data_IF_628551330979
#
_entry.id   IF_628551330979
#
_cell.length_a   1.000
_cell.length_b   1.000
_cell.length_c   1.000
_cell.angle_alpha   90.00
_cell.angle_beta   90.00
_cell.angle_gamma   90.00
#
_symmetry.space_group_name_H-M   'P 1'
#
loop_
_entity.id
_entity.type
_entity.pdbx_description
1 polymer ?
#
# COMPACT_ATOMS: atom_id res chain seq x y z
N UNK A 1 -21.42 -10.85 10.70
CA UNK A 1 -22.43 -9.04 10.53
C UNK A 1 -21.18 -8.48 10.11
N UNK A 2 -20.56 -8.15 8.80
CA UNK A 2 -19.26 -7.38 8.41
C UNK A 2 -19.51 -6.30 8.42
N UNK A 3 -19.71 -5.27 9.02
CA UNK A 3 -19.19 -3.56 8.24
C UNK A 3 -18.91 -3.98 7.61
N UNK A 4 -19.56 -3.62 6.57
CA UNK A 4 -19.28 -2.56 5.44
C UNK A 4 -19.16 -1.20 5.22
N UNK A 5 -18.24 -0.76 5.25
CA UNK A 5 -17.89 0.69 5.27
C UNK A 5 -18.17 0.95 3.75
N UNK A 6 -19.16 1.84 4.29
CA UNK A 6 -19.64 2.72 2.95
C UNK A 6 -18.83 3.86 2.72
N UNK A 7 -18.12 3.59 2.33
CA UNK A 7 -17.11 5.09 1.51
C UNK A 7 -18.68 6.10 0.64
N UNK A 8 -18.99 6.97 1.26
CA UNK A 8 -19.84 7.71 0.63
C UNK A 8 -18.82 8.40 -0.71
N UNK A 9 -19.05 8.01 -2.17
CA UNK A 9 -18.13 8.31 -3.51
C UNK A 9 -18.76 9.36 -3.00
N UNK A 10 -18.20 10.84 -2.67
CA UNK A 10 -18.37 12.06 -3.15
C UNK A 10 -17.32 11.69 -4.40
N UNK A 11 -18.15 12.07 -5.68
CA UNK A 11 -17.81 12.38 -6.99
C UNK A 11 -16.88 12.93 -7.11
N UNK A 12 -15.49 13.18 -6.45
CA UNK A 12 -14.23 13.79 -6.49
C UNK A 12 -14.01 14.39 -8.07
N UNK A 13 -14.62 15.54 -8.30
CA UNK A 13 -14.25 16.08 -9.35
C UNK A 13 -12.71 15.78 -10.00
N UNK A 14 -12.23 15.75 -10.99
CA UNK A 14 -10.65 15.62 -11.46
C UNK A 14 -10.29 17.15 -11.22
N UNK A 15 -9.02 16.90 -10.52
CA UNK A 15 -8.55 17.96 -10.48
C UNK A 15 -6.96 17.90 -11.09
N UNK A 16 -7.39 19.29 -12.08
CA UNK A 16 -6.40 19.18 -12.92
C UNK A 16 -5.11 20.61 -12.53
N UNK A 17 -3.89 20.70 -12.65
CA UNK A 17 -3.22 21.53 -12.47
C UNK A 17 -3.49 22.73 -13.14
N UNK A 18 -3.13 24.46 -12.63
CA UNK A 18 -2.72 25.10 -13.38
C UNK A 18 -1.90 25.23 -14.61
N UNK A 19 -2.36 25.78 -15.21
CA UNK A 19 -1.30 25.18 -17.14
C UNK A 19 -0.11 26.12 -16.63
N UNK A 20 1.04 25.72 -16.99
CA UNK A 20 2.24 26.43 -16.72
C UNK A 20 2.37 27.97 -17.60
N UNK A 21 1.68 27.75 -18.70
CA UNK A 21 1.40 28.93 -19.87
C UNK A 21 1.27 30.67 -18.58
N UNK A 22 -0.19 30.36 -17.70
CA UNK A 22 -0.97 31.12 -17.32
C UNK A 22 -0.28 31.24 -15.97
N UNK A 23 0.35 30.55 -15.22
CA UNK A 23 1.00 30.53 -13.93
C UNK A 23 1.65 31.49 -13.58
N UNK A 24 1.22 32.65 -12.27
CA UNK A 24 2.05 34.15 -12.03
C UNK A 24 3.68 33.89 -11.37
N UNK A 25 3.47 32.85 -10.87
CA UNK A 25 4.81 32.27 -10.11
C UNK A 25 5.70 31.38 -11.27
N UNK A 26 5.15 30.46 -11.31
CA UNK A 26 5.68 29.40 -12.09
C UNK A 26 5.88 29.56 -13.61
N UNK A 27 4.65 30.32 -13.94
CA UNK A 27 4.66 30.54 -15.75
C UNK A 27 6.71 30.43 -16.33
N UNK A 28 6.54 29.95 -17.72
CA UNK A 28 7.76 29.48 -18.66
C UNK A 28 8.29 31.50 -18.49
N UNK A 29 7.29 32.28 -18.81
CA UNK A 29 8.44 33.78 -18.82
C UNK A 29 8.35 34.23 -17.18
N UNK A 30 8.26 33.73 -16.52
CA UNK A 30 8.26 34.10 -14.85
C UNK A 30 9.34 33.69 -14.26
N UNK A 31 9.65 32.15 -14.36
CA UNK A 31 10.87 31.22 -13.88
C UNK A 31 12.10 31.73 -14.23
N UNK A 32 12.51 32.51 -15.84
CA UNK A 32 13.56 32.78 -15.55
C UNK A 32 13.67 34.28 -15.11
N UNK A 33 12.54 35.19 -14.71
CA UNK A 33 13.28 36.18 -13.59
C UNK A 33 13.48 35.93 -12.35
N UNK A 34 12.81 34.82 -12.09
CA UNK A 34 12.81 34.28 -10.17
C UNK A 34 14.16 33.46 -10.21
N UNK A 35 15.35 33.03 -11.05
CA UNK A 35 16.45 32.65 -11.20
C UNK A 35 16.07 31.43 -10.71
N UNK A 36 14.88 30.25 -10.75
CA UNK A 36 14.43 29.46 -10.38
C UNK A 36 15.38 28.16 -11.67
N UNK A 37 15.96 28.39 -12.74
CA UNK A 37 16.58 27.95 -13.83
C UNK A 37 17.63 27.24 -13.30
N UNK A 38 18.20 27.93 -11.77
CA UNK A 38 19.68 27.56 -11.74
C UNK A 38 19.81 26.15 -11.20
N UNK A 39 18.88 25.46 -10.72
CA UNK A 39 18.57 24.06 -10.01
C UNK A 39 18.41 23.31 -10.57
N UNK A 40 19.08 22.56 -10.80
CA UNK A 40 19.42 20.87 -12.38
C UNK A 40 17.41 20.39 -12.10
N UNK A 41 17.11 20.34 -10.84
CA UNK A 41 15.86 19.66 -10.40
C UNK A 41 14.32 20.41 -10.71
N UNK A 42 14.88 21.54 -11.59
CA UNK A 42 13.58 22.36 -11.36
C UNK A 42 13.34 22.87 -13.24
N UNK A 43 13.74 22.00 -14.04
CA UNK A 43 13.90 22.03 -15.52
C UNK A 43 12.22 21.92 -15.84
N UNK A 44 12.05 22.40 -17.18
CA UNK A 44 10.51 22.62 -17.58
C UNK A 44 10.69 20.77 -18.01
N UNK A 45 11.46 20.58 -18.45
CA UNK A 45 11.41 18.81 -18.05
C UNK A 45 11.12 17.89 -17.37
N UNK A 46 11.62 18.09 -16.19
CA UNK A 46 11.63 17.66 -15.21
C UNK A 46 9.62 17.60 -14.69
N UNK A 47 9.30 18.81 -14.93
CA UNK A 47 7.54 19.73 -14.83
C UNK A 47 7.12 18.53 -15.24
N UNK A 48 7.10 18.22 -16.90
CA UNK A 48 6.97 17.95 -18.19
C UNK A 48 6.37 16.23 -17.57
N UNK A 49 7.42 15.76 -17.45
CA UNK A 49 7.65 13.76 -16.77
C UNK A 49 6.29 13.74 -15.77
N UNK A 50 6.51 15.23 -14.58
CA UNK A 50 5.57 14.62 -13.28
C UNK A 50 4.39 14.57 -13.59
N UNK A 51 4.07 15.77 -14.80
CA UNK A 51 2.84 15.88 -15.69
C UNK A 51 2.09 14.40 -16.48
N UNK A 52 3.22 13.97 -16.70
CA UNK A 52 3.06 12.68 -17.81
C UNK A 52 2.52 11.49 -16.55
N UNK A 53 3.24 11.23 -15.61
CA UNK A 53 2.79 10.38 -14.72
C UNK A 53 1.89 10.85 -14.19
N UNK A 54 1.35 11.63 -13.90
CA UNK A 54 0.24 12.02 -13.14
C UNK A 54 -0.69 11.77 -14.02
N UNK A 55 -0.69 12.11 -15.48
CA UNK A 55 -1.82 11.74 -16.47
C UNK A 55 -2.21 10.58 -16.63
N UNK A 56 -1.01 9.71 -16.45
CA UNK A 56 -1.16 8.00 -16.64
C UNK A 56 -2.01 7.10 -15.23
N UNK A 57 -1.61 8.24 -14.15
CA UNK A 57 -2.28 7.74 -13.16
C UNK A 57 -4.29 7.64 -12.87
N UNK A 58 -4.26 9.12 -13.66
CA UNK A 58 -5.73 9.48 -14.13
C UNK A 58 -6.67 9.13 -14.89
N UNK A 59 -5.39 8.38 -15.75
CA UNK A 59 -6.29 7.24 -16.71
C UNK A 59 -6.63 6.10 -16.38
N UNK A 60 -5.47 5.70 -15.40
CA UNK A 60 -6.15 3.79 -14.86
C UNK A 60 -7.05 4.36 -14.00
N UNK A 61 -6.99 5.29 -13.06
CA UNK A 61 -8.49 6.12 -12.70
C UNK A 61 -9.85 5.75 -12.87
N UNK A 62 -9.94 6.76 -14.35
CA UNK A 62 -10.79 6.71 -14.95
C UNK A 62 -11.16 5.46 -15.41
N UNK A 63 -10.37 4.41 -15.62
CA UNK A 63 -10.64 3.07 -15.96
C UNK A 63 -11.76 2.49 -14.68
N UNK A 64 -11.06 2.70 -13.50
CA UNK A 64 -11.37 1.83 -12.43
C UNK A 64 -12.88 2.58 -11.81
N UNK A 65 -12.87 3.91 -11.96
CA UNK A 65 -14.20 4.68 -11.41
C UNK A 65 -15.43 4.48 -12.87
N UNK A 66 -15.24 4.09 -13.60
CA UNK A 66 -16.26 3.87 -14.58
C UNK A 66 -16.79 2.31 -14.47
N UNK A 67 -16.15 1.27 -14.20
CA UNK A 67 -16.26 0.08 -13.49
C UNK A 67 -17.05 -0.11 -12.32
N UNK A 68 -16.85 1.03 -11.27
CA UNK A 68 -17.02 1.12 -10.14
C UNK A 68 -18.81 1.77 -10.25
N UNK A 69 -18.93 2.90 -11.12
CA UNK A 69 -20.40 3.85 -11.49
C UNK A 69 -21.11 2.74 -12.20
N UNK A 70 -20.48 1.77 -12.42
CA UNK A 70 -21.66 0.86 -13.48
C UNK A 70 -21.86 -0.29 -11.95
N UNK A 71 -21.11 -0.44 -11.46
CA UNK A 71 -21.50 -1.14 -9.84
C UNK A 71 -22.54 -0.03 -8.82
N UNK A 72 -22.70 1.16 -8.72
CA UNK A 72 -23.02 2.14 -7.85
C UNK A 72 -24.75 2.09 -8.42
N UNK A 73 -24.68 2.18 -9.89
CA UNK A 73 -25.70 2.75 -10.64
C UNK A 73 -26.78 1.14 -10.45
N UNK A 74 -26.50 -0.09 -10.13
CA UNK A 74 -27.06 -1.03 -9.69
C UNK A 74 -27.68 -1.08 -8.03
N UNK A 75 -26.74 -0.46 -7.33
CA UNK A 75 -27.17 0.00 -5.80
C UNK A 75 -28.40 1.06 -6.09
N UNK A 76 -28.01 2.06 -6.40
CA UNK A 76 -29.35 3.03 -6.30
C UNK A 76 -30.68 3.54 -7.04
N UNK A 77 -30.17 2.46 -7.73
CA UNK A 77 -31.51 1.96 -7.97
C UNK A 77 -32.58 1.29 -6.97
N UNK A 78 -31.71 0.26 -6.39
CA UNK A 78 -32.53 -0.64 -5.70
C UNK A 78 -33.36 0.52 -4.20
N UNK A 79 -32.08 1.73 -3.83
CA UNK A 79 -32.09 2.21 -2.81
C UNK A 79 -33.58 3.87 -3.40
N UNK A 80 -33.07 3.70 -4.63
CA UNK A 80 -34.69 4.82 -5.09
C UNK A 80 -36.06 4.15 -5.11
N UNK A 81 -36.24 3.00 -5.29
CA UNK A 81 -37.54 2.25 -4.83
C UNK A 81 -37.72 2.29 -3.58
N UNK A 82 -36.85 1.99 -2.62
CA UNK A 82 -37.16 2.19 -1.20
C UNK A 82 -37.31 4.03 -1.09
N UNK A 83 -36.54 4.93 -1.15
CA UNK A 83 -37.16 6.25 -0.69
C UNK A 83 -38.73 6.78 -1.37
N UNK A 84 -38.83 6.02 -2.43
CA UNK A 84 -40.48 6.12 -2.96
C UNK A 84 -41.14 5.88 -2.23
N UNK A 85 -40.80 4.80 -1.42
CA UNK A 85 -42.44 4.59 -0.04
C UNK A 85 -42.02 4.82 0.85
N UNK A 86 -40.91 5.41 1.25
CA UNK A 86 -40.88 6.74 2.50
C UNK A 86 -40.94 7.92 2.47
N UNK A 87 -40.98 8.59 1.07
CA UNK A 87 -41.72 9.97 1.01
C UNK A 87 -43.12 9.55 0.80
N UNK A 88 -44.22 8.40 0.41
CA UNK A 88 -45.25 8.13 0.55
C UNK A 88 -46.13 8.34 1.92
N UNK A 89 -44.38 7.81 2.82
CA UNK A 89 -45.16 8.00 3.96
C UNK A 89 -44.98 9.06 5.13
N UNK A 90 -43.38 9.70 4.40
CA UNK A 90 -43.25 10.98 5.32
C UNK A 90 -44.44 12.04 4.71
N UNK A 91 -45.00 12.13 3.31
CA UNK A 91 -46.15 13.20 3.13
C UNK A 91 -47.40 12.61 3.88
N UNK A 92 -48.27 11.74 4.59
CA UNK A 92 -48.99 11.78 5.79
C UNK A 92 -48.87 12.49 6.94
N UNK A 93 -47.27 12.17 7.04
CA UNK A 93 -46.83 12.77 8.52
C UNK A 93 -47.17 14.43 8.38
N UNK A 94 -46.30 14.80 7.42
CA UNK A 94 -46.41 16.24 7.14
C UNK A 94 -48.05 16.89 6.84
N UNK A 95 -48.44 16.56 6.40
CA UNK A 95 -50.47 16.94 6.38
C UNK A 95 -50.61 17.26 7.85
N UNK A 96 -50.14 16.47 8.80
CA UNK A 96 -50.52 16.54 10.31
C UNK A 96 -49.86 17.73 11.11
N UNK A 97 -48.82 18.57 10.84
CA UNK A 97 -47.98 19.10 11.30
C UNK A 97 -47.91 20.67 11.01
N UNK A 98 -48.79 21.20 10.09
CA UNK A 98 -49.23 22.62 9.54
C UNK A 98 -50.40 23.25 9.90
N UNK A 99 -50.90 23.42 11.12
CA UNK A 99 -51.92 24.58 11.86
C UNK A 99 -51.39 24.39 13.42
N UNK A 100 -51.12 25.48 13.50
CA UNK A 100 -50.98 26.87 13.11
C UNK A 100 -50.16 27.64 14.48
N UNK A 101 -49.58 28.62 13.96
CA UNK A 101 -48.55 29.96 14.10
C UNK A 101 -48.73 30.69 15.03
N UNK A 102 -47.82 31.73 15.96
CA UNK A 102 -48.23 32.30 16.77
C UNK A 102 -48.27 34.03 16.56
N UNK A 103 -49.17 34.39 16.46
CA UNK A 103 -49.67 36.02 16.38
C UNK A 103 -49.81 36.78 17.74
N UNK A 104 -48.59 36.66 18.78
CA UNK A 104 -48.85 37.24 19.99
C UNK A 104 -47.54 37.75 20.33
N UNK A 105 -46.40 37.99 18.97
CA UNK A 105 -45.13 38.40 19.21
C UNK A 105 -45.31 40.02 19.01
N UNK A 106 -46.21 40.65 18.32
CA UNK A 106 -46.32 42.28 18.19
C UNK A 106 -46.74 42.91 19.54
N UNK A 107 -47.11 42.58 20.24
CA UNK A 107 -47.69 43.76 21.68
C UNK A 107 -46.58 43.90 22.58
N UNK A 108 -45.34 43.34 21.98
CA UNK A 108 -43.55 43.64 22.95
C UNK A 108 -42.96 44.82 22.94
N UNK A 109 -43.38 45.43 21.51
CA UNK A 109 -42.54 46.36 21.44
C UNK A 109 -42.57 47.95 21.59
N UNK A 110 -43.56 47.87 22.68
CA UNK A 110 -43.71 49.58 23.34
C UNK A 110 -43.43 49.23 25.44
N UNK A 111 -42.71 48.13 25.37
CA UNK A 111 -42.36 47.93 26.74
C UNK A 111 -41.19 48.72 27.44
N UNK A 112 -40.72 49.91 26.60
CA UNK A 112 -39.44 50.57 26.93
C UNK A 112 -39.67 51.97 27.70
N UNK A 113 -41.12 52.61 27.77
CA UNK A 113 -41.54 53.39 28.16
C UNK A 113 -42.78 54.07 29.12
N UNK A 114 -43.13 53.40 29.87
CA UNK A 114 -44.05 53.83 31.12
C UNK A 114 -44.77 54.88 30.90
N UNK A 115 -44.31 56.11 30.63
CA UNK A 115 -44.55 57.77 31.22
C UNK A 115 -45.00 57.96 29.70
N UNK A 116 -44.93 58.31 28.72
CA UNK A 116 -45.29 58.49 27.51
C UNK A 116 -46.42 57.14 27.10
N UNK A 117 -46.09 56.27 27.38
CA UNK A 117 -47.65 55.27 27.29
C UNK A 117 -48.65 55.23 27.94
N UNK A 118 -49.06 55.66 29.49
CA UNK A 118 -49.49 56.47 30.42
C UNK A 118 -50.50 58.06 29.69
N UNK A 119 -49.92 58.33 29.24
CA UNK A 119 -50.16 60.07 28.61
C UNK A 119 -50.75 59.84 27.29
N UNK A 120 -50.56 59.07 26.74
CA UNK A 120 -51.06 58.38 25.40
C UNK A 120 -51.52 56.97 25.16
N UNK A 121 -52.36 56.50 26.04
CA UNK A 121 -52.71 55.18 26.20
C UNK A 121 -54.09 55.01 25.47
N UNK A 122 -55.19 55.78 25.21
CA UNK A 122 -56.31 56.40 24.70
C UNK A 122 -56.60 56.76 23.55
N UNK A 123 -55.29 57.04 22.93
CA UNK A 123 -55.46 58.14 21.70
C UNK A 123 -54.19 57.71 20.52
N UNK A 124 -55.16 57.68 19.36
CA UNK A 124 -54.30 57.05 18.26
C UNK A 124 -53.31 57.02 18.27
N UNK A 125 -51.98 56.75 17.03
CA UNK A 125 -51.14 57.21 16.76
C UNK A 125 -51.01 58.39 16.33
N UNK A 126 -51.87 59.01 15.57
CA UNK A 126 -52.04 60.05 14.82
C UNK A 126 -52.52 61.37 15.80
N UNK A 127 -53.33 61.31 16.81
CA UNK A 127 -53.69 61.93 18.22
C UNK A 127 -52.55 62.46 19.20
N UNK A 128 -51.58 61.76 19.00
CA UNK A 128 -50.09 61.40 20.46
C UNK A 128 -49.35 62.84 19.44
N UNK A 129 -49.02 63.04 17.61
CA UNK A 129 -48.42 63.78 17.16
C UNK A 129 -48.65 64.97 17.68
N UNK A 130 -50.01 65.33 16.90
CA UNK A 130 -50.78 66.82 17.50
C UNK A 130 -50.73 67.23 18.70
N UNK A 131 -50.43 66.36 19.59
CA UNK A 131 -50.51 67.01 20.80
C UNK A 131 -49.12 67.43 21.39
N UNK A 132 -48.30 66.87 20.70
CA UNK A 132 -46.57 67.42 20.94
C UNK A 132 -46.26 68.34 19.61
N UNK A 133 -46.96 68.92 18.80
CA UNK A 133 -47.11 69.46 17.51
C UNK A 133 -47.35 71.13 18.39
N UNK A 134 -48.46 71.04 18.54
CA UNK A 134 -49.00 71.89 19.46
C UNK A 134 -47.93 72.58 20.74
N UNK A 135 -47.97 72.43 21.77
CA UNK A 135 -47.14 71.92 22.80
C UNK A 135 -45.38 72.85 22.23
N UNK A 136 -44.97 72.31 21.21
CA UNK A 136 -43.74 72.70 20.66
C UNK A 136 -43.88 73.84 20.03
N UNK A 137 -45.31 74.18 19.30
CA UNK A 137 -45.61 76.26 18.87
C UNK A 137 -45.82 76.85 19.67
N UNK A 138 -46.20 76.47 20.76
CA UNK A 138 -46.36 77.57 22.06
C UNK A 138 -44.75 78.30 22.73
N UNK A 139 -43.86 77.17 22.69
CA UNK A 139 -42.75 76.94 23.29
C UNK A 139 -42.06 78.36 22.51
N UNK A 140 -42.23 78.17 20.81
CA UNK A 140 -41.04 78.80 20.53
C UNK A 140 -41.38 80.22 19.38
N UNK A 141 -42.85 80.71 20.56
CA UNK A 141 -43.56 81.98 19.97
C UNK A 141 -43.31 82.64 20.98
N UNK A 142 -42.60 82.29 22.24
CA UNK A 142 -42.44 82.81 23.14
C UNK A 142 -40.96 83.70 23.37
N UNK A 143 -40.05 82.66 22.88
CA UNK A 143 -38.71 82.22 22.29
C UNK A 143 -38.40 83.75 21.88
N UNK A 144 -39.31 83.24 20.45
CA UNK A 144 -38.61 84.56 19.20
C UNK A 144 -39.11 85.95 19.66
N UNK A 145 -40.29 86.41 20.55
CA UNK A 145 -40.09 87.61 21.12
C UNK A 145 -39.17 88.20 21.84
N UNK A 146 -38.93 87.40 23.01
CA UNK A 146 -37.98 87.91 23.48
C UNK A 146 -36.61 88.29 23.02
N UNK A 147 -36.69 87.02 21.74
CA UNK A 147 -34.87 87.60 21.28
C UNK A 147 -34.65 88.78 20.21
N UNK A 148 -35.62 89.64 19.79
CA UNK A 148 -35.86 90.54 18.68
C UNK A 148 -35.89 91.71 20.17
N UNK A 149 -36.60 92.04 20.95
CA UNK A 149 -36.08 93.24 21.81
C UNK A 149 -34.99 93.05 22.31
N UNK A 150 -34.27 92.32 22.41
CA UNK A 150 -32.76 92.21 23.03
C UNK A 150 -32.15 92.34 21.72
N UNK A 151 -32.16 92.18 20.93
CA UNK A 151 -30.93 92.68 19.49
C UNK A 151 -31.01 94.08 18.95
N UNK A 152 -32.48 94.18 19.42
CA UNK A 152 -31.69 96.14 18.80
C UNK A 152 -31.38 96.96 20.05
N UNK A 153 -31.89 96.47 21.27
CA UNK A 153 -31.06 97.29 22.31
C UNK A 153 -29.27 97.31 22.58
N UNK A 154 -28.95 96.04 21.97
CA UNK A 154 -27.37 95.69 21.83
C UNK A 154 -26.68 96.76 20.62
N UNK A 155 -27.86 96.79 19.37
CA UNK A 155 -26.93 97.24 18.43
C UNK A 155 -27.07 98.56 18.58
N UNK A 156 -27.79 99.25 18.91
CA UNK A 156 -27.81 100.68 19.04
C UNK A 156 -26.43 101.52 20.05
N UNK A 157 -26.56 100.58 21.45
CA UNK A 157 -25.40 100.99 22.11
C UNK A 157 -23.81 99.95 21.87
N UNK A 158 -23.73 99.87 21.63
CA UNK A 158 -22.52 98.69 20.42
C UNK A 158 -22.00 100.02 19.59
N UNK A 159 -22.69 100.64 18.51
CA UNK A 159 -22.67 101.27 17.48
C UNK A 159 -21.82 102.70 18.20
N UNK A 160 -22.80 103.52 19.32
CA UNK A 160 -21.71 104.19 19.90
C UNK A 160 -20.73 104.57 20.39
N UNK A 161 -20.71 103.19 21.35
CA UNK A 161 -19.17 102.97 22.39
C UNK A 161 -18.07 103.10 21.25
N UNK A 162 -18.15 102.00 19.99
CA UNK A 162 -16.92 102.01 19.34
C UNK A 162 -16.55 103.29 18.29
N UNK A 163 -17.29 103.56 18.05
CA UNK A 163 -16.81 105.43 17.17
C UNK A 163 -15.77 106.21 18.21
N UNK A 164 -16.49 106.43 19.47
CA UNK A 164 -15.56 107.39 20.84
C UNK A 164 -14.57 106.59 20.70
N UNK A 165 -14.25 105.32 20.98
CA UNK A 165 -12.79 104.49 21.23
C UNK A 165 -12.24 104.61 20.01
N UNK A 166 -12.66 105.03 19.02
CA UNK A 166 -11.46 104.72 17.60
C UNK A 166 -10.97 106.17 17.74
N UNK A 167 -11.59 107.12 17.73
CA UNK A 167 -10.24 108.40 17.59
C UNK A 167 -9.69 108.78 18.87
N UNK A 168 -10.30 108.58 20.04
CA UNK A 168 -9.08 108.61 21.09
C UNK A 168 -7.79 107.67 21.31
N UNK A 169 -8.13 106.64 21.01
CA UNK A 169 -7.02 106.16 20.77
C UNK A 169 -6.28 106.15 19.67
N UNK A 170 -6.35 106.81 18.52
CA UNK A 170 -5.64 106.79 17.16
C UNK A 170 -4.63 108.51 17.38
N UNK A 171 -5.42 109.54 18.30
CA UNK A 171 -4.77 110.88 18.46
C UNK A 171 -3.82 110.64 19.31
N UNK A 172 -3.63 109.25 20.85
CA UNK A 172 -2.72 108.89 21.82
C UNK A 172 -1.89 108.07 21.34
N UNK A 173 -1.51 107.82 20.73
CA UNK A 173 -0.74 106.19 20.39
C UNK A 173 0.02 105.88 18.68
N UNK A 174 -0.49 106.72 17.92
CA UNK A 174 0.32 106.02 16.50
C UNK A 174 1.15 107.16 15.47
N UNK A 175 1.84 108.39 16.24
CA UNK A 175 2.56 109.44 15.20
C UNK A 175 4.40 109.15 16.13
N UNK A 176 4.55 108.88 17.22
CA UNK A 176 5.72 109.18 17.97
C UNK A 176 6.13 107.93 18.81
N UNK A 177 6.72 107.15 17.92
CA UNK A 177 7.92 106.29 19.00
C UNK A 177 8.33 105.39 17.62
N UNK A 178 9.71 105.19 17.81
CA UNK A 178 10.44 104.14 17.23
C UNK A 178 10.16 102.78 18.41
N UNK A 179 9.14 102.24 18.76
CA UNK A 179 8.85 101.06 19.27
C UNK A 179 10.07 100.50 19.44
N UNK A 180 10.43 99.30 20.94
CA UNK A 180 10.51 98.05 21.04
C UNK A 180 10.01 97.11 20.11
N UNK A 181 8.62 97.52 19.68
CA UNK A 181 7.90 97.05 19.04
C UNK A 181 8.55 96.76 17.24
N UNK A 182 9.03 97.70 16.69
CA UNK A 182 10.32 97.29 15.84
C UNK A 182 11.09 95.93 15.67
N UNK A 183 11.63 96.15 17.06
CA UNK A 183 12.70 95.43 17.33
C UNK A 183 11.88 93.78 17.16
N UNK A 184 10.94 94.07 18.18
CA UNK A 184 9.78 92.74 18.63
C UNK A 184 9.55 92.14 17.16
N UNK A 185 9.16 93.09 15.98
CA UNK A 185 8.65 92.93 14.87
C UNK A 185 9.98 92.24 14.25
N UNK A 186 11.06 92.74 14.16
CA UNK A 186 12.33 92.13 12.92
C UNK A 186 12.79 90.62 13.63
N UNK A 187 12.27 90.31 14.90
CA UNK A 187 12.02 89.17 15.77
C UNK A 187 11.24 88.13 15.55
N UNK A 188 9.91 88.29 15.63
CA UNK A 188 8.84 87.80 14.67
C UNK A 188 8.75 87.64 13.48
N UNK A 189 9.49 88.65 12.77
CA UNK A 189 10.10 88.71 11.00
C UNK A 189 10.92 87.13 10.95
N UNK A 190 12.20 87.39 11.75
CA UNK A 190 12.77 86.08 11.32
C UNK A 190 12.52 84.59 12.04
N UNK A 191 11.73 84.79 12.83
CA UNK A 191 10.86 83.67 13.62
C UNK A 191 9.97 83.30 12.26
N UNK A 192 9.43 84.19 11.90
CA UNK A 192 8.73 83.78 10.58
C UNK A 192 9.51 83.21 9.15
N UNK A 193 10.27 83.80 8.68
CA UNK A 193 11.43 83.61 8.06
C UNK A 193 11.72 82.10 8.04
N UNK A 194 11.94 81.61 9.38
CA UNK A 194 12.49 80.43 10.20
C UNK A 194 11.41 79.05 9.84
N UNK A 195 10.30 79.61 10.34
CA UNK A 195 8.80 78.94 10.40
C UNK A 195 8.54 78.44 8.86
N UNK A 196 8.47 79.26 7.74
CA UNK A 196 8.41 79.35 6.50
C UNK A 196 9.67 78.45 5.95
N UNK A 197 11.24 78.68 6.12
CA UNK A 197 12.01 77.51 5.69
C UNK A 197 11.59 75.99 6.22
N UNK A 198 10.92 75.91 7.47
CA UNK A 198 10.81 74.59 8.14
C UNK A 198 9.40 74.08 7.68
N UNK A 199 8.75 74.97 7.20
CA UNK A 199 7.43 74.63 6.61
C UNK A 199 7.84 73.90 5.11
N UNK A 200 8.75 74.96 4.17
CA UNK A 200 9.06 74.01 3.05
C UNK A 200 10.08 72.93 3.12
N UNK A 201 11.01 72.76 4.16
CA UNK A 201 11.60 71.44 4.46
C UNK A 201 10.28 70.27 4.64
N UNK A 202 9.13 70.48 5.26
CA UNK A 202 8.36 69.74 5.99
C UNK A 202 7.31 69.16 4.54
N UNK A 203 7.38 70.51 3.51
CA UNK A 203 6.49 70.32 2.10
C UNK A 203 7.40 69.37 1.22
N UNK A 204 9.00 69.45 1.25
CA UNK A 204 9.58 68.52 0.66
C UNK A 204 9.43 67.03 1.24
N UNK A 205 9.38 67.09 2.06
CA UNK A 205 9.75 65.43 3.43
C UNK A 205 8.31 65.14 3.19
N UNK A 206 6.86 65.76 3.23
CA UNK A 206 6.09 64.98 2.27
C UNK A 206 6.10 64.97 1.18
N UNK A 207 6.46 65.16 0.37
CA UNK A 207 6.68 65.26 -1.21
C UNK A 207 7.52 63.95 -1.48
N UNK A 208 8.61 63.86 -0.04
CA UNK A 208 9.48 62.09 -0.54
C UNK A 208 8.97 61.36 -0.08
N UNK A 209 7.89 61.49 1.42
CA UNK A 209 6.64 60.20 1.37
C UNK A 209 5.43 59.90 0.49
N UNK A 210 5.04 61.16 -0.21
CA UNK A 210 4.51 60.85 -1.28
C UNK A 210 4.61 59.70 -2.54
N UNK A 211 5.97 59.99 -2.75
CA UNK A 211 6.94 59.42 -3.87
C UNK A 211 7.10 57.67 -3.54
N UNK A 212 7.22 57.94 -2.02
CA UNK A 212 7.64 56.35 -1.51
C UNK A 212 6.33 55.50 -1.34
N UNK A 213 5.19 56.18 -0.66
CA UNK A 213 4.19 55.59 -1.06
C UNK A 213 3.78 55.36 -1.97
N UNK A 214 3.79 55.74 -3.45
CA UNK A 214 3.59 55.83 -4.59
C UNK A 214 4.81 53.95 -5.30
N UNK A 215 5.81 54.73 -5.07
CA UNK A 215 6.37 53.11 -5.47
C UNK A 215 5.71 51.95 -4.21
N UNK A 216 5.61 52.36 -3.22
CA UNK A 216 5.07 50.99 -2.49
C UNK A 216 3.75 50.04 -3.02
N UNK A 217 2.95 51.68 -3.00
CA UNK A 217 1.59 50.44 -4.06
C UNK A 217 1.74 50.09 -5.45
N UNK A 218 2.88 50.57 -5.94
CA UNK A 218 2.82 50.30 -7.30
C UNK A 218 4.13 48.63 -7.31
N UNK A 219 4.55 48.21 -6.14
CA UNK A 219 5.30 47.03 -5.81
C UNK A 219 3.74 46.26 -4.95
N UNK A 220 3.05 46.67 -3.93
CA UNK A 220 2.20 45.81 -4.02
C UNK A 220 1.20 45.52 -5.20
N UNK A 221 0.99 46.08 -6.50
CA UNK A 221 0.84 45.67 -7.54
C UNK A 221 1.30 44.32 -8.60
N UNK A 222 2.72 44.16 -7.54
CA UNK A 222 3.25 42.79 -8.47
C UNK A 222 3.17 41.27 -7.09
N UNK A 223 3.04 42.03 -5.93
CA UNK A 223 3.31 41.02 -5.13
C UNK A 223 1.58 40.22 -4.88
N UNK A 224 0.43 41.45 -5.02
CA UNK A 224 -0.66 40.62 -5.41
C UNK A 224 -0.76 39.49 -6.13
N UNK A 225 -0.73 39.75 -7.24
CA UNK A 225 -0.68 38.50 -8.23
C UNK A 225 0.12 37.33 -7.84
N UNK A 226 1.04 37.48 -7.47
CA UNK A 226 2.12 36.56 -6.90
C UNK A 226 1.59 35.77 -5.97
N UNK A 227 1.09 36.45 -4.87
CA UNK A 227 0.34 35.68 -3.96
C UNK A 227 -0.83 35.44 -4.09
N UNK A 228 -1.96 35.99 -5.08
CA UNK A 228 -2.77 35.10 -5.41
C UNK A 228 -2.76 33.62 -6.59
N UNK A 229 -1.65 33.76 -6.78
CA UNK A 229 -1.10 32.92 -7.71
C UNK A 229 -0.82 31.27 -6.99
N UNK A 230 -0.07 32.11 -5.57
CA UNK A 230 0.31 30.97 -4.44
C UNK A 230 -0.77 30.21 -3.86
N UNK A 231 -1.23 31.36 -3.48
CA UNK A 231 -2.61 31.11 -2.27
C UNK A 231 -3.58 29.93 -3.61
N UNK A 232 -3.68 30.09 -5.06
CA UNK A 232 -4.20 29.85 -6.15
C UNK A 232 -3.59 27.83 -5.78
N UNK A 233 -2.25 27.58 -5.93
CA UNK A 233 -1.37 26.87 -5.81
C UNK A 233 -1.44 25.80 -4.27
N UNK A 234 -1.61 26.63 -3.84
CA UNK A 234 -2.09 25.99 -2.36
C UNK A 234 -3.69 25.52 -2.13
N UNK A 235 -3.88 25.76 -2.45
CA UNK A 235 -5.71 25.16 -2.82
C UNK A 235 -5.80 23.94 -3.65
N UNK A 236 -5.31 24.07 -5.11
CA UNK A 236 -4.89 22.91 -5.76
C UNK A 236 -3.99 21.96 -5.42
N UNK A 237 -3.12 21.77 -5.17
CA UNK A 237 -2.38 21.15 -3.89
C UNK A 237 -3.22 20.55 -2.66
N UNK A 238 -3.89 21.58 -2.11
CA UNK A 238 -5.05 20.34 -1.12
C UNK A 238 -6.11 19.82 -1.72
N UNK A 239 -6.49 19.83 -2.65
CA UNK A 239 -7.26 19.24 -3.16
C UNK A 239 -6.41 17.93 -4.15
N UNK A 240 -5.92 18.16 -4.37
CA UNK A 240 -5.15 16.90 -5.28
C UNK A 240 -4.62 15.80 -3.68
N UNK A 241 -4.19 16.47 -2.70
CA UNK A 241 -3.79 15.75 -1.50
C UNK A 241 -4.96 14.81 -1.07
N UNK A 242 -6.30 15.75 -1.29
CA UNK A 242 -7.35 15.24 -1.01
C UNK A 242 -8.22 13.88 -1.57
N UNK A 243 -7.71 14.16 -3.22
CA UNK A 243 -8.24 13.50 -4.46
C UNK A 243 -7.39 12.10 -4.00
N UNK A 244 -5.88 12.23 -3.97
CA UNK A 244 -5.26 10.76 -4.10
C UNK A 244 -5.64 9.89 -2.74
N UNK A 245 -5.65 10.61 -1.38
CA UNK A 245 -5.88 10.01 -0.33
C UNK A 245 -7.39 9.42 -0.42
N UNK A 246 -7.94 9.87 -1.25
CA UNK A 246 -9.60 9.59 -1.01
C UNK A 246 -9.38 8.06 -2.64
N UNK A 247 -8.49 8.44 -3.01
CA UNK A 247 -8.59 6.85 -4.08
C UNK A 247 -7.07 6.00 -3.58
N UNK A 248 -6.44 6.64 -2.96
CA UNK A 248 -5.15 5.62 -2.13
C UNK A 248 -5.81 4.42 -1.21
N UNK A 249 -6.25 5.28 -0.40
CA UNK A 249 -6.92 4.61 1.05
C UNK A 249 -7.88 3.42 0.60
N UNK A 250 -8.70 3.78 -0.36
CA UNK A 250 -9.53 2.39 -0.83
C UNK A 250 -8.29 1.02 -1.86
N UNK A 251 -7.91 1.85 -2.79
CA UNK A 251 -6.68 0.96 -3.28
C UNK A 251 -5.87 0.17 -2.59
N UNK A 252 -5.19 0.59 -1.11
CA UNK A 252 -4.35 0.31 0.01
C UNK A 252 -5.43 -0.79 0.30
N UNK A 253 -5.76 -0.76 0.95
CA UNK A 253 -7.20 -1.69 1.51
C UNK A 253 -7.44 -2.71 0.66
N UNK A 254 -7.97 -2.42 -0.84
CA UNK A 254 -7.95 -3.58 -1.43
C UNK A 254 -6.83 -4.24 -2.03
N UNK A 255 -5.42 -3.45 -1.98
CA UNK A 255 -4.44 -4.47 -1.81
C UNK A 255 -3.94 -5.30 -0.67
N UNK A 256 -3.87 -5.21 0.69
CA UNK A 256 -4.17 -5.61 1.63
C UNK A 256 -4.72 -6.53 1.64
N UNK A 257 -5.84 -6.89 1.23
CA UNK A 257 -6.95 -7.96 0.86
C UNK A 257 -6.25 -9.06 0.27
N UNK A 258 -5.89 -8.33 -1.07
CA UNK A 258 -5.34 -9.48 -1.87
C UNK A 258 -4.46 -9.63 -1.82
N UNK A 259 -3.10 -9.44 -0.58
CA UNK A 259 -2.04 -9.56 -0.73
C UNK A 259 -2.24 -11.00 0.21
N UNK A 260 -3.14 -11.09 1.52
CA UNK A 260 -3.10 -11.85 2.39
C UNK A 260 -3.71 -13.29 1.33
N UNK A 261 -5.03 -13.06 0.35
CA UNK A 261 -5.56 -13.94 -0.33
C UNK A 261 -4.78 -14.95 -0.86
N UNK A 262 -3.58 -14.08 -1.58
CA UNK A 262 -2.37 -14.55 -2.07
C UNK A 262 -1.36 -15.43 -1.11
N UNK A 263 -1.64 -14.98 0.03
CA UNK A 263 -0.27 -15.44 1.11
C UNK A 263 -1.17 -16.75 1.27
N UNK A 264 -2.53 -17.06 1.27
CA UNK A 264 -3.40 -18.48 1.99
C UNK A 264 -3.59 -19.65 0.72
N UNK A 265 -2.68 -18.57 -0.56
CA UNK A 265 -2.93 -19.57 -1.13
C UNK A 265 -1.81 -20.30 -2.03
N UNK A 266 -0.68 -19.53 -1.34
CA UNK A 266 0.72 -19.96 -0.68
C UNK A 266 0.62 -21.10 0.01
N UNK A 267 -0.02 -20.92 1.10
CA UNK A 267 0.13 -21.91 2.29
C UNK A 267 -0.59 -23.34 1.88
N UNK A 268 -1.57 -23.19 0.88
CA UNK A 268 -2.48 -24.12 0.48
C UNK A 268 -1.56 -24.81 -1.12
N UNK A 269 -0.49 -24.20 -1.79
CA UNK A 269 0.09 -24.77 -2.53
C UNK A 269 1.26 -25.79 -2.03
N UNK A 270 1.75 -25.68 -1.02
CA UNK A 270 3.11 -26.18 -0.01
C UNK A 270 2.26 -27.16 0.12
N UNK A 271 1.04 -26.60 1.20
CA UNK A 271 0.26 -28.12 1.63
C UNK A 271 0.36 -29.16 0.58
N UNK A 272 -0.33 -29.04 -0.74
CA UNK A 272 -0.29 -30.04 -1.77
C UNK A 272 0.63 -30.48 -2.27
N UNK A 273 2.15 -29.49 -2.52
CA UNK A 273 3.22 -30.39 -2.44
C UNK A 273 4.06 -30.99 -1.69
N UNK A 274 3.63 -30.85 -0.54
CA UNK A 274 3.80 -32.02 0.57
C UNK A 274 3.10 -33.15 0.44
N UNK A 275 1.51 -33.18 0.60
CA UNK A 275 0.89 -34.28 0.17
C UNK A 275 1.60 -35.03 -1.45
N UNK A 276 1.91 -34.85 -2.42
CA UNK A 276 2.45 -35.12 -3.20
C UNK A 276 3.46 -36.16 -2.92
N UNK A 277 4.50 -35.27 -2.40
CA UNK A 277 5.40 -35.57 -2.21
C UNK A 277 5.74 -36.87 -1.29
N UNK A 278 4.69 -36.86 0.08
CA UNK A 278 3.96 -37.83 0.49
C UNK A 278 4.06 -39.01 -0.01
N UNK A 279 2.96 -38.89 -1.34
CA UNK A 279 2.44 -40.08 -2.36
C UNK A 279 3.74 -40.36 -2.71
N UNK A 280 4.63 -39.46 -3.60
CA UNK A 280 5.94 -40.20 -4.33
C UNK A 280 6.58 -41.23 -3.88
N UNK A 281 6.85 -40.62 -2.36
CA UNK A 281 7.90 -41.34 -0.93
C UNK A 281 7.25 -43.08 -0.75
N UNK A 282 5.76 -43.13 -0.67
CA UNK A 282 5.03 -44.28 -0.41
C UNK A 282 5.25 -44.96 -1.59
N UNK A 283 4.62 -44.16 -2.67
CA UNK A 283 5.17 -45.32 -4.44
C UNK A 283 6.55 -46.05 -4.44
N UNK A 284 7.61 -45.16 -3.80
CA UNK A 284 8.95 -45.45 -3.67
C UNK A 284 9.34 -46.93 -3.35
N UNK A 285 8.81 -46.71 -1.84
CA UNK A 285 9.12 -47.70 -0.63
C UNK A 285 8.29 -48.71 -1.05
N UNK A 286 6.67 -48.96 -1.86
CA UNK A 286 6.26 -49.33 -2.10
C UNK A 286 6.91 -50.57 -3.40
N UNK A 287 7.06 -49.76 -4.29
CA UNK A 287 8.27 -50.08 -5.60
C UNK A 287 9.59 -51.00 -5.15
N UNK A 288 10.55 -50.27 -3.73
CA UNK A 288 11.50 -51.50 -3.54
C UNK A 288 10.98 -52.57 -2.98
N UNK A 289 9.83 -52.22 -1.94
CA UNK A 289 9.74 -53.89 -1.78
C UNK A 289 8.65 -54.56 -2.73
N UNK A 290 8.06 -54.28 -4.13
CA UNK A 290 7.78 -55.06 -5.38
C UNK A 290 8.88 -55.90 -5.52
N UNK A 291 10.50 -55.32 -5.69
CA UNK A 291 11.76 -55.81 -6.33
C UNK A 291 12.67 -56.22 -5.04
N UNK A 292 12.21 -56.32 -4.16
CA UNK A 292 12.19 -57.44 -2.93
C UNK A 292 11.72 -58.51 -2.97
N UNK A 293 10.56 -58.60 -3.10
CA UNK A 293 9.38 -59.86 -3.50
C UNK A 293 10.08 -60.54 -4.78
N UNK A 294 10.21 -59.97 -6.11
CA UNK A 294 10.05 -60.31 -7.06
C UNK A 294 11.96 -61.31 -7.09
N UNK A 295 12.65 -60.66 -6.01
CA UNK A 295 14.05 -61.76 -6.45
C UNK A 295 14.23 -62.33 -5.17
N UNK A 296 13.11 -62.17 -4.05
CA UNK A 296 13.55 -63.24 -3.08
C UNK A 296 11.93 -64.81 -3.30
N UNK A 297 10.96 -64.52 -4.47
CA UNK A 297 10.13 -65.10 -5.42
C UNK A 297 11.56 -66.20 -6.31
N UNK A 298 12.39 -65.22 -7.21
CA UNK A 298 13.37 -65.89 -7.73
C UNK A 298 14.37 -66.61 -7.15
N UNK A 299 14.64 -66.37 -6.13
CA UNK A 299 15.32 -67.12 -5.08
C UNK A 299 14.84 -68.23 -4.61
N UNK A 300 13.74 -68.47 -4.45
CA UNK A 300 12.96 -69.50 -3.84
C UNK A 300 12.63 -70.68 -5.25
N UNK A 301 12.49 -70.18 -6.52
CA UNK A 301 12.51 -70.74 -7.49
C UNK A 301 13.93 -71.72 -8.41
N UNK A 302 14.85 -70.78 -7.94
CA UNK A 302 16.03 -71.22 -8.11
C UNK A 302 16.55 -72.16 -7.35
N UNK A 303 16.24 -72.09 -5.66
CA UNK A 303 16.60 -72.98 -5.00
C UNK A 303 16.02 -74.43 -5.14
N UNK A 304 14.68 -74.26 -5.58
CA UNK A 304 14.06 -75.54 -5.94
C UNK A 304 14.06 -75.76 -7.44
N UNK A 305 15.43 -75.28 -8.05
CA UNK A 305 15.64 -75.89 -9.84
C UNK A 305 15.77 -77.17 -9.68
N UNK A 306 15.89 -77.79 -9.21
CA UNK A 306 15.69 -79.28 -9.54
C UNK A 306 14.16 -80.25 -9.08
N UNK A 307 13.22 -79.21 -8.54
CA UNK A 307 11.89 -79.55 -7.86
C UNK A 307 11.00 -79.71 -9.49
N UNK A 308 10.66 -80.66 -9.75
CA UNK A 308 10.05 -80.59 -10.92
C UNK A 308 10.62 -80.21 -12.61
N UNK A 309 11.85 -80.63 -13.11
CA UNK A 309 12.28 -79.82 -13.71
C UNK A 309 11.63 -79.84 -15.33
N UNK A 310 11.43 -78.69 -15.86
CA UNK A 310 10.40 -79.07 -17.35
C UNK A 310 11.70 -79.50 -18.26
N UNK A 311 12.76 -79.15 -17.86
CA UNK A 311 14.07 -79.44 -19.27
C UNK A 311 15.04 -79.48 -18.48
N UNK A 312 15.52 -80.92 -18.01
CA UNK A 312 16.77 -81.51 -17.84
C UNK A 312 17.15 -82.29 -18.58
N UNK A 313 18.76 -82.17 -18.92
CA UNK A 313 18.95 -83.06 -19.62
C UNK A 313 20.07 -84.46 -18.76
N UNK A 314 20.15 -85.24 -18.81
CA UNK A 314 21.25 -86.25 -18.13
C UNK A 314 22.48 -86.12 -18.28
N UNK A 315 23.72 -85.34 -17.49
CA UNK A 315 24.71 -85.18 -17.58
C UNK A 315 25.80 -85.75 -16.85
N UNK A 316 26.71 -86.74 -17.28
CA UNK A 316 27.68 -87.49 -16.54
C UNK A 316 28.36 -86.37 -15.63
N UNK A 317 28.32 -86.82 -14.63
CA UNK A 317 29.21 -86.13 -13.12
C UNK A 317 31.03 -86.16 -13.89
N UNK A 318 31.46 -85.35 -13.55
CA UNK A 318 32.79 -84.73 -13.99
C UNK A 318 33.44 -85.69 -12.79
N UNK A 319 33.86 -86.65 -13.27
CA UNK A 319 34.64 -87.70 -12.25
C UNK A 319 36.18 -88.62 -12.59
N UNK A 320 36.51 -87.71 -13.76
CA UNK A 320 37.72 -87.79 -14.26
C UNK A 320 38.70 -88.25 -13.60
N UNK A 321 39.47 -87.90 -12.25
CA UNK A 321 39.95 -88.23 -11.15
C UNK A 321 39.73 -89.32 -10.02
N UNK A 322 38.37 -89.99 -10.13
CA UNK A 322 37.75 -91.01 -9.57
C UNK A 322 37.91 -92.39 -9.89
N UNK A 323 38.59 -92.45 -10.43
CA UNK A 323 38.71 -94.08 -10.77
C UNK A 323 38.66 -95.50 -10.21
N UNK A 324 37.81 -95.16 -9.23
CA UNK A 324 38.17 -96.31 -7.81
C UNK A 324 37.29 -97.39 -8.55
N UNK A 325 38.36 -99.15 -8.34
CA UNK A 325 37.80 -99.83 -9.47
C UNK A 325 36.82 -100.47 -9.37
N UNK A 326 36.39 -100.16 -7.60
CA UNK A 326 35.54 -101.12 -6.77
C UNK A 326 34.10 -100.48 -6.72
N UNK A 327 33.81 -98.67 -7.19
CA UNK A 327 32.66 -97.81 -7.47
C UNK A 327 32.18 -97.98 -8.62
N UNK A 328 31.08 -98.40 -9.24
CA UNK A 328 30.77 -98.24 -10.49
C UNK A 328 29.97 -96.48 -10.56
N UNK A 329 30.40 -95.99 -10.89
CA UNK A 329 29.77 -94.25 -11.05
C UNK A 329 29.04 -94.20 -11.95
N UNK A 330 29.12 -95.21 -12.92
CA UNK A 330 27.81 -95.36 -13.99
C UNK A 330 26.36 -94.89 -13.70
N UNK A 331 25.85 -95.11 -12.28
CA UNK A 331 24.65 -95.03 -11.50
C UNK A 331 24.42 -93.58 -10.92
N UNK A 332 25.38 -92.76 -11.01
CA UNK A 332 25.22 -90.98 -10.78
C UNK A 332 24.94 -90.19 -12.16
N UNK A 333 24.14 -90.21 -12.44
CA UNK A 333 23.39 -89.82 -13.55
C UNK A 333 22.88 -88.37 -12.87
N UNK A 334 23.65 -87.06 -13.15
CA UNK A 334 23.39 -85.94 -12.30
C UNK A 334 22.23 -85.43 -13.47
N UNK A 335 21.19 -84.88 -13.25
CA UNK A 335 20.34 -84.52 -13.81
C UNK A 335 20.35 -82.45 -13.65
N UNK A 336 21.75 -82.55 -14.57
CA UNK A 336 22.11 -80.94 -14.71
C UNK A 336 20.98 -79.72 -15.33
N UNK A 337 19.98 -78.79 -14.38
CA UNK A 337 19.18 -77.87 -14.71
C UNK A 337 20.35 -76.73 -14.63
N UNK A 338 20.17 -76.00 -16.05
CA UNK A 338 20.91 -74.95 -16.53
C UNK A 338 20.37 -73.43 -15.62
N UNK A 339 21.28 -72.15 -14.78
CA UNK A 339 20.22 -71.27 -14.33
C UNK A 339 18.88 -70.60 -15.87
N UNK A 340 18.06 -70.49 -15.00
CA UNK A 340 17.06 -69.97 -16.07
C UNK A 340 17.01 -68.42 -16.11
N UNK A 341 16.85 -67.72 -16.93
CA UNK A 341 17.02 -66.18 -17.02
C UNK A 341 15.90 -65.73 -15.94
N UNK A 342 16.30 -64.58 -15.29
CA UNK A 342 15.21 -64.14 -14.40
C UNK A 342 14.53 -63.53 -15.73
N UNK A 343 13.12 -64.13 -14.54
CA UNK A 343 11.78 -64.00 -14.79
C UNK A 343 11.52 -62.64 -14.30
N UNK A 344 10.86 -61.16 -15.34
CA UNK A 344 10.76 -60.02 -14.93
C UNK A 344 9.23 -60.27 -14.27
N UNK A 345 8.53 -60.81 -14.73
CA UNK A 345 6.86 -60.90 -14.16
C UNK A 345 6.46 -61.36 -13.00
N UNK A 346 6.05 -60.95 -11.65
CA UNK A 346 6.12 -61.34 -10.57
C UNK A 346 5.07 -62.51 -10.63
N UNK A 347 3.97 -62.38 -11.24
CA UNK A 347 2.97 -63.16 -11.15
C UNK A 347 2.90 -64.67 -11.77
N UNK A 348 3.99 -65.07 -12.87
CA UNK A 348 4.24 -65.86 -13.52
C UNK A 348 5.13 -66.41 -12.49
N UNK A 349 6.23 -66.21 -11.68
CA UNK A 349 7.43 -66.30 -10.98
C UNK A 349 6.51 -66.84 -9.45
N UNK A 350 5.54 -66.23 -8.91
CA UNK A 350 4.48 -66.75 -7.96
C UNK A 350 3.79 -68.15 -8.27
N UNK A 351 3.48 -68.09 -9.29
CA UNK A 351 2.93 -69.68 -9.78
C UNK A 351 3.49 -70.50 -9.70
N UNK A 352 4.88 -70.50 -10.51
CA UNK A 352 6.15 -71.55 -10.60
C UNK A 352 6.54 -72.08 -9.54
N UNK A 353 6.80 -70.51 -8.72
CA UNK A 353 7.84 -71.12 -7.14
C UNK A 353 6.21 -71.72 -5.95
N UNK A 354 5.19 -71.43 -6.14
CA UNK A 354 4.11 -71.84 -5.55
C UNK A 354 3.71 -73.27 -6.18
N UNK A 355 4.18 -74.08 -7.61
CA UNK A 355 3.65 -75.33 -7.58
C UNK A 355 5.00 -75.87 -7.72
N UNK A 356 6.56 -75.29 -7.98
CA UNK A 356 7.48 -76.43 -6.92
C UNK A 356 7.06 -76.86 -5.33
N UNK A 357 7.06 -75.55 -4.69
CA UNK A 357 6.69 -75.90 -3.33
C UNK A 357 5.89 -76.90 -2.75
N UNK A 358 4.49 -76.90 -3.63
CA UNK A 358 3.61 -77.87 -3.39
C UNK A 358 4.00 -79.02 -3.80
N UNK A 359 5.10 -79.08 -4.96
CA UNK A 359 5.35 -80.83 -5.28
C UNK A 359 6.26 -81.07 -4.12
N UNK A 360 7.30 -80.15 -3.36
CA UNK A 360 7.63 -80.72 -2.25
C UNK A 360 7.30 -81.05 -1.19
N UNK A 361 6.48 -79.89 -0.83
CA UNK A 361 5.51 -80.41 0.17
C UNK A 361 4.52 -81.63 0.07
N UNK A 362 4.41 -81.78 -0.94
CA UNK A 362 3.30 -83.06 -1.48
C UNK A 362 4.66 -84.37 -0.92
N UNK A 363 5.81 -84.27 -1.84
CA UNK A 363 6.83 -85.29 -1.70
C UNK A 363 7.20 -85.76 -0.04
N UNK A 364 7.06 -84.80 1.17
CA UNK A 364 7.78 -84.23 2.29
C UNK A 364 6.72 -85.51 2.72
N UNK A 365 4.84 -85.17 2.37
CA UNK A 365 3.83 -85.75 3.27
C UNK A 365 4.13 -86.91 3.13
N UNK A 366 4.30 -87.51 2.21
CA UNK A 366 4.12 -88.70 1.11
C UNK A 366 5.23 -89.60 1.96
N UNK A 367 6.44 -89.08 2.30
CA UNK A 367 7.67 -89.46 2.93
C UNK A 367 6.85 -90.21 4.58
N UNK A 368 6.21 -89.69 5.18
CA UNK A 368 5.70 -89.96 6.22
C UNK A 368 6.19 -89.93 7.84
N UNK A 369 7.16 -88.62 7.72
CA UNK A 369 8.12 -88.99 8.71
C UNK A 369 7.50 -88.70 10.01
N UNK A 370 8.10 -88.87 10.88
CA UNK A 370 7.42 -88.35 12.13
C UNK A 370 8.00 -86.96 12.34
N UNK A 371 7.02 -86.32 13.30
CA UNK A 371 7.58 -85.03 13.62
C UNK A 371 8.33 -84.74 14.27
N UNK A 372 8.95 -85.53 15.38
CA UNK A 372 10.59 -85.67 16.40
C UNK A 372 11.47 -85.83 15.36
N UNK A 373 11.28 -86.37 14.23
CA UNK A 373 12.75 -86.48 13.58
C UNK A 373 12.61 -85.14 12.60
N UNK A 374 11.82 -84.48 12.41
CA UNK A 374 11.79 -82.96 12.01
C UNK A 374 12.23 -82.09 12.47
N UNK A 375 11.81 -82.38 13.79
CA UNK A 375 12.43 -81.57 14.71
C UNK A 375 13.72 -81.57 14.94
N UNK A 376 14.14 -82.84 14.85
CA UNK A 376 15.74 -83.56 15.22
C UNK A 376 16.63 -82.58 13.72
N UNK A 377 16.23 -83.14 12.93
CA UNK A 377 16.96 -83.05 11.67
C UNK A 377 17.10 -81.40 11.11
N UNK A 378 15.76 -80.86 11.65
CA UNK A 378 16.08 -79.48 11.47
C UNK A 378 16.68 -78.59 12.73
N UNK A 379 16.68 -79.49 13.71
CA UNK A 379 17.83 -78.84 14.67
C UNK A 379 19.60 -78.99 14.20
N UNK A 380 19.81 -80.44 13.81
CA UNK A 380 20.79 -80.61 12.93
C UNK A 380 21.66 -79.78 12.03
N UNK A 381 20.06 -79.38 11.29
CA UNK A 381 20.85 -78.69 9.95
C UNK A 381 20.87 -77.27 10.63
N UNK A 382 20.13 -76.52 11.28
CA UNK A 382 20.52 -75.61 11.84
C UNK A 382 22.05 -75.48 12.44
N UNK A 383 22.85 -75.76 13.44
CA UNK A 383 23.67 -76.39 13.69
C UNK A 383 24.91 -76.52 12.56
N UNK A 384 24.77 -77.33 11.63
CA UNK A 384 25.47 -77.61 10.71
C UNK A 384 25.47 -75.98 9.78
N UNK A 385 24.69 -75.71 9.59
CA UNK A 385 24.13 -74.12 9.11
C UNK A 385 25.05 -72.98 9.58
N UNK A 386 24.54 -73.17 10.42
CA UNK A 386 25.48 -71.89 11.39
C UNK A 386 27.20 -71.97 11.68
N UNK A 387 27.98 -73.61 11.62
CA UNK A 387 28.76 -73.91 12.05
C UNK A 387 29.48 -73.57 10.46
N UNK A 388 29.26 -73.47 9.71
CA UNK A 388 29.32 -73.53 8.06
C UNK A 388 29.80 -71.99 7.54
N UNK A 389 28.58 -71.04 7.89
CA UNK A 389 28.71 -69.88 7.71
C UNK A 389 29.61 -69.40 8.81
N UNK A 390 29.72 -69.43 9.88
CA UNK A 390 30.94 -69.13 10.75
C UNK A 390 31.99 -69.49 9.53
N UNK A 391 32.34 -70.51 9.38
CA UNK A 391 33.37 -71.05 8.56
C UNK A 391 33.90 -70.30 7.55
N UNK A 392 32.73 -69.71 6.58
CA UNK A 392 33.13 -68.89 5.38
C UNK A 392 32.94 -67.57 6.00
N UNK A 393 32.75 -67.14 7.05
CA UNK A 393 33.38 -65.91 7.73
C UNK A 393 35.06 -65.45 8.52
N UNK A 394 35.10 -67.22 8.68
CA UNK A 394 36.41 -67.13 8.89
C UNK A 394 37.78 -67.66 7.71
N UNK A 395 36.95 -67.84 6.70
CA UNK A 395 38.02 -67.93 5.51
C UNK A 395 37.72 -66.41 4.71
N UNK A 396 36.67 -65.77 4.62
CA UNK A 396 36.36 -64.55 3.91
C UNK A 396 37.53 -63.70 4.78
N UNK A 397 37.98 -63.47 5.69
CA UNK A 397 39.20 -62.45 6.84
C UNK A 397 40.40 -63.14 6.18
N UNK A 398 40.53 -64.14 5.92
CA UNK A 398 41.71 -64.46 5.75
C UNK A 398 42.32 -65.05 4.04
N UNK A 399 41.77 -64.52 3.22
CA UNK A 399 42.31 -64.77 1.73
C UNK A 399 42.01 -63.75 1.21
N UNK A 400 42.50 -62.36 1.16
CA UNK A 400 42.92 -61.13 0.09
C UNK A 400 44.00 -60.08 0.95
N UNK A 401 44.96 -60.51 1.19
CA UNK A 401 46.20 -59.95 1.45
C UNK A 401 46.79 -58.81 0.28
N UNK A 402 46.73 -57.64 0.71
CA UNK A 402 46.57 -56.68 -0.33
C UNK A 402 48.13 -56.74 -1.34
N UNK A 403 48.61 -57.27 -1.59
CA UNK A 403 49.77 -58.05 -2.59
C UNK A 403 49.23 -58.28 -3.86
N UNK A 404 48.11 -58.97 -3.71
CA UNK A 404 47.43 -59.61 -5.05
C UNK A 404 46.27 -58.95 -5.68
N UNK A 405 46.06 -57.34 -5.40
CA UNK A 405 45.31 -56.28 -5.68
C UNK A 405 46.12 -55.00 -6.71
N UNK A 406 47.61 -55.52 -6.48
CA UNK A 406 48.24 -54.36 -7.23
C UNK A 406 48.49 -55.21 -8.43
N UNK A 407 48.81 -56.39 -8.59
CA UNK A 407 48.93 -57.27 -9.44
C UNK A 407 48.38 -57.98 -10.49
N UNK A 408 46.68 -57.40 -9.71
CA UNK A 408 45.57 -57.51 -10.95
C UNK A 408 45.39 -55.93 -11.60
N UNK A 409 45.77 -55.29 -10.76
CA UNK A 409 45.46 -53.82 -11.30
C UNK A 409 46.62 -53.18 -11.94
N UNK A 410 47.88 -53.95 -12.35
CA UNK A 410 49.02 -53.39 -13.09
C UNK A 410 48.60 -54.65 -14.90
N UNK A 411 48.62 -55.91 -14.76
CA UNK A 411 47.52 -56.73 -15.75
C UNK A 411 46.34 -56.33 -16.65
N UNK A 412 45.53 -55.07 -15.55
CA UNK A 412 44.49 -55.22 -16.42
C UNK A 412 44.63 -53.48 -16.89
N UNK A 413 46.16 -52.95 -17.35
CA UNK A 413 46.54 -51.90 -18.18
C UNK A 413 46.53 -51.77 -19.10
N UNK A 414 46.72 -53.44 -19.90
CA UNK A 414 46.37 -54.04 -21.65
C UNK A 414 45.00 -54.22 -21.95
N UNK A 415 44.10 -53.81 -21.61
CA UNK A 415 43.24 -54.12 -22.17
C UNK A 415 41.92 -52.90 -21.62
N UNK A 416 41.66 -52.59 -23.21
CA UNK A 416 40.60 -51.15 -23.10
C UNK A 416 40.45 -50.28 -22.44
N UNK A 417 39.87 -49.40 -23.13
CA UNK A 417 39.69 -47.40 -23.34
C UNK A 417 38.77 -47.44 -22.32
N UNK A 418 38.74 -47.60 -21.27
CA UNK A 418 37.81 -47.61 -20.26
C UNK A 418 38.35 -46.63 -19.13
N UNK A 419 38.52 -45.34 -19.05
CA UNK A 419 39.07 -44.79 -17.64
C UNK A 419 38.39 -45.33 -16.37
N UNK A 420 39.49 -45.79 -15.78
CA UNK A 420 39.28 -45.60 -14.00
C UNK A 420 38.77 -44.88 -13.47
N UNK A 421 37.57 -45.06 -11.98
CA UNK A 421 37.04 -44.18 -11.77
C UNK A 421 37.77 -42.75 -10.60
N UNK A 422 38.99 -43.07 -10.46
CA UNK A 422 39.68 -42.19 -10.22
C UNK A 422 40.11 -40.65 -11.47
N UNK A 423 40.44 -41.70 -12.51
CA UNK A 423 40.43 -40.78 -14.02
C UNK A 423 39.46 -40.04 -14.18
N UNK A 424 38.05 -40.55 -13.82
CA UNK A 424 36.96 -39.96 -14.16
C UNK A 424 36.93 -39.24 -13.20
N UNK A 425 37.18 -39.07 -11.75
CA UNK A 425 37.07 -38.04 -10.91
C UNK A 425 37.99 -36.87 -11.23
N UNK A 426 38.81 -37.34 -11.78
CA UNK A 426 40.15 -36.39 -12.27
C UNK A 426 39.60 -35.68 -13.47
N UNK A 427 39.08 -36.07 -14.47
CA UNK A 427 38.66 -35.71 -15.64
C UNK A 427 37.53 -34.39 -14.93
N UNK A 428 35.92 -35.24 -14.26
CA UNK A 428 34.84 -34.57 -13.65
C UNK A 428 35.15 -33.47 -12.97
N UNK A 429 35.99 -33.54 -12.00
CA UNK A 429 36.87 -32.44 -11.14
C UNK A 429 37.80 -31.11 -12.03
N UNK A 430 38.92 -31.58 -13.47
CA UNK A 430 38.77 -30.66 -13.95
C UNK A 430 37.66 -29.95 -15.13
N UNK A 431 36.57 -30.56 -15.60
CA UNK A 431 35.64 -29.78 -16.45
C UNK A 431 34.83 -28.99 -15.36
N UNK A 432 34.65 -29.05 -14.50
CA UNK A 432 34.36 -28.28 -12.83
C UNK A 432 34.94 -27.03 -13.04
N UNK A 433 36.19 -27.21 -12.56
CA UNK A 433 36.81 -25.83 -12.86
C UNK A 433 37.07 -25.20 -14.06
N UNK A 434 37.07 -25.51 -15.28
CA UNK A 434 36.79 -24.92 -16.76
C UNK A 434 35.39 -24.36 -16.37
N UNK A 435 34.61 -24.87 -16.33
CA UNK A 435 33.17 -24.50 -16.18
C UNK A 435 33.27 -22.87 -15.52
N UNK A 436 33.81 -23.35 -14.02
CA UNK A 436 33.68 -22.44 -13.03
C UNK A 436 34.42 -21.15 -13.50
N UNK A 437 35.64 -21.19 -14.29
CA UNK A 437 36.45 -20.26 -14.73
C UNK A 437 36.01 -19.48 -16.32
N UNK A 438 34.65 -20.19 -16.54
CA UNK A 438 34.30 -19.44 -17.78
C UNK A 438 32.72 -18.74 -17.31
N UNK A 439 32.75 -18.47 -16.02
CA UNK A 439 31.52 -17.84 -15.54
C UNK A 439 32.33 -16.59 -14.36
N UNK A 440 33.81 -16.28 -14.58
CA UNK A 440 34.25 -15.32 -13.65
C UNK A 440 34.50 -14.14 -15.42
#
# INVERSE_FOLDING_TARGET
>A
MGKGVEFYQSVVKPVHPTNVNTHGLFGIEYVKQHMMTADGFWTPGSITDEFLKMTDLLRKRLQFSNLEKVSQRKRLFHHYRVLKRQIRNGRRKWVKMISEDDSLEVRNLLTGNKGMQRLYQTMSLNQIVDNINQRTFTLRKERDRLTARLENLKADYEKALRAKSDIENRNRYHDLYVLDEQFKSYEKKKLLVNSQTRLAAIKTINGSYQKIIAILRYDEIFYEPILNSLDKDILDQEHFIKHILHLGSPAIARFSELSEDFRLLGEAIEAQDKYQANILDYMKNRAKAFVLFRYSLWNIHDIMRHVAPSRGRPAPYPNEYLKLPLLKFEMLTMRAVPPEAFEENISSLMKTAEKKLRAVMLAFYQLKVKPNEVIRARADYQSDYIHRQELLVSETNSSWTKQEFIVTETAAKSTNNVPNRKQIKAQSAKLVEETAKRDE
#
